data_IF_292085066356
#
_entry.id   IF_292085066356
#
_cell.length_a   1.000
_cell.length_b   1.000
_cell.length_c   1.000
_cell.angle_alpha   90.00
_cell.angle_beta   90.00
_cell.angle_gamma   90.00
#
_symmetry.space_group_name_H-M   'P 1'
#
loop_
_entity.id
_entity.type
_entity.pdbx_description
1 polymer ?
#
# COMPACT_ATOMS: atom_id res chain seq x y z
N UNK A 1 -21.55 9.39 22.91
CA UNK A 1 -21.30 8.20 23.41
C UNK A 1 -20.40 7.79 22.39
N UNK A 2 -19.06 7.54 22.59
CA UNK A 2 -18.39 6.34 21.80
C UNK A 2 -18.96 5.31 21.06
N UNK A 3 -18.77 5.37 20.25
CA UNK A 3 -19.47 3.94 19.55
C UNK A 3 -18.26 3.21 19.46
N UNK A 4 -18.60 2.00 20.81
CA UNK A 4 -17.98 0.56 21.00
C UNK A 4 -18.18 -0.05 20.33
N UNK A 5 -17.06 -0.72 19.19
CA UNK A 5 -17.34 -1.63 18.57
C UNK A 5 -17.03 -3.18 19.09
N UNK A 6 -18.20 -3.94 19.12
CA UNK A 6 -17.59 -5.47 19.87
C UNK A 6 -16.56 -6.08 19.24
N UNK A 7 -16.26 -6.50 20.16
CA UNK A 7 -14.56 -7.34 20.19
C UNK A 7 -14.78 -8.59 18.78
N UNK A 8 -15.65 -9.29 18.54
CA UNK A 8 -15.72 -9.66 17.08
C UNK A 8 -15.44 -9.00 16.22
N UNK A 9 -16.37 -7.78 15.60
CA UNK A 9 -15.78 -7.11 15.13
C UNK A 9 -14.79 -6.14 14.92
N UNK A 10 -13.86 -5.86 16.35
CA UNK A 10 -12.27 -5.82 15.75
C UNK A 10 -11.82 -6.61 15.47
N UNK A 11 -11.75 -7.80 15.57
CA UNK A 11 -11.24 -8.91 15.26
C UNK A 11 -10.73 -8.95 13.68
N UNK A 12 -12.54 -8.83 13.14
CA UNK A 12 -12.54 -9.13 11.73
C UNK A 12 -11.95 -7.91 11.19
N UNK A 13 -12.28 -6.90 11.86
CA UNK A 13 -11.77 -5.43 10.67
C UNK A 13 -10.20 -5.66 11.26
N UNK A 14 -9.41 -5.81 12.10
CA UNK A 14 -8.22 -6.30 11.91
C UNK A 14 -7.13 -7.23 11.25
N UNK A 15 -8.36 -8.55 11.23
CA UNK A 15 -7.63 -9.50 10.09
C UNK A 15 -7.50 -9.08 8.86
N UNK A 16 -8.35 -8.13 8.55
CA UNK A 16 -9.07 -7.92 6.64
C UNK A 16 -8.30 -6.41 6.55
N UNK A 17 -8.39 -5.65 7.23
CA UNK A 17 -7.29 -4.44 7.22
C UNK A 17 -5.94 -4.67 7.40
N UNK A 18 -5.17 -5.02 8.85
CA UNK A 18 -4.11 -4.87 8.76
C UNK A 18 -3.03 -6.74 8.43
N UNK A 19 -3.91 -7.25 8.72
CA UNK A 19 -3.26 -8.45 8.11
C UNK A 19 -3.49 -9.10 6.30
N UNK A 20 -4.53 -8.79 5.92
CA UNK A 20 -5.19 -8.84 4.78
C UNK A 20 -4.73 -7.49 4.35
N UNK A 21 -5.14 -6.36 4.45
CA UNK A 21 -4.81 -5.19 3.71
C UNK A 21 -3.19 -4.95 3.86
N UNK A 22 -2.72 -5.12 4.84
CA UNK A 22 -1.47 -4.82 5.10
C UNK A 22 -0.14 -5.15 4.00
N UNK A 23 -0.47 -5.99 3.60
CA UNK A 23 0.10 -7.14 2.81
C UNK A 23 0.50 -6.38 1.42
N UNK A 24 -0.06 -5.54 0.81
CA UNK A 24 -0.50 -4.69 -0.26
C UNK A 24 1.12 -4.24 -0.52
N UNK A 25 1.41 -3.25 0.18
CA UNK A 25 2.44 -2.00 0.34
C UNK A 25 4.02 -2.82 0.31
N UNK A 26 3.69 -3.71 1.15
CA UNK A 26 5.08 -4.82 1.25
C UNK A 26 5.24 -5.40 -0.26
N UNK A 27 4.05 -6.07 -0.45
CA UNK A 27 4.15 -7.02 -2.15
C UNK A 27 4.27 -6.07 -2.84
N UNK A 28 3.70 -5.04 -2.88
CA UNK A 28 4.39 -3.90 -3.95
C UNK A 28 5.72 -3.58 -4.15
N UNK A 29 6.19 -3.26 -2.82
CA UNK A 29 7.66 -3.28 -2.99
C UNK A 29 8.51 -4.70 -3.94
N UNK A 30 8.01 -5.52 -3.03
CA UNK A 30 8.64 -7.12 -3.71
C UNK A 30 8.45 -7.03 -5.14
N UNK A 31 7.51 -7.30 -5.63
CA UNK A 31 7.07 -6.98 -7.39
C UNK A 31 7.94 -5.97 -7.68
N UNK A 32 8.47 -4.70 -7.85
CA UNK A 32 8.72 -3.71 -7.72
C UNK A 32 10.32 -4.07 -8.09
N UNK A 33 10.59 -3.94 -7.36
CA UNK A 33 12.60 -4.78 -7.04
C UNK A 33 12.72 -5.91 -7.79
N UNK A 34 11.63 -7.12 -8.35
CA UNK A 34 11.53 -8.00 -8.87
C UNK A 34 11.19 -7.40 -10.12
N UNK A 35 10.50 -6.59 -10.90
CA UNK A 35 10.34 -6.19 -12.28
C UNK A 35 11.67 -4.86 -12.34
N UNK A 36 12.60 -4.56 -11.17
CA UNK A 36 13.56 -3.83 -11.74
C UNK A 36 14.78 -4.58 -12.17
N UNK A 37 14.89 -5.38 -10.97
CA UNK A 37 16.35 -6.40 -11.58
C UNK A 37 15.55 -7.27 -12.49
N UNK A 38 14.10 -8.04 -13.04
CA UNK A 38 15.01 -8.80 -14.28
C UNK A 38 14.82 -8.27 -15.25
N UNK A 39 14.56 -6.78 -15.26
CA UNK A 39 14.83 -6.45 -16.64
C UNK A 39 16.54 -6.15 -17.26
N UNK A 40 16.64 -6.70 -18.54
CA UNK A 40 17.69 -7.06 -19.08
C UNK A 40 18.46 -5.92 -19.25
N UNK A 41 18.23 -4.32 -19.31
CA UNK A 41 18.39 -3.05 -19.87
C UNK A 41 19.24 -2.33 -18.91
N UNK A 42 20.03 -1.88 -19.13
CA UNK A 42 21.45 -1.03 -18.21
C UNK A 42 20.66 -0.15 -16.87
N UNK A 43 21.20 -0.57 -15.97
CA UNK A 43 20.21 0.13 -14.55
C UNK A 43 20.07 2.15 -15.00
N UNK A 44 20.79 2.82 -15.65
CA UNK A 44 20.49 4.29 -15.88
C UNK A 44 19.31 3.95 -17.05
N UNK A 45 18.73 3.28 -17.60
CA UNK A 45 18.21 3.41 -18.62
C UNK A 45 16.76 2.70 -17.94
N UNK A 46 16.65 1.80 -17.56
CA UNK A 46 15.42 1.44 -15.83
C UNK A 46 14.91 2.77 -15.03
N UNK A 47 15.72 3.19 -14.66
CA UNK A 47 15.91 4.04 -13.32
C UNK A 47 14.98 4.96 -14.36
N UNK A 48 15.26 6.04 -15.58
CA UNK A 48 14.82 6.98 -15.94
C UNK A 48 13.26 6.56 -16.55
N UNK A 49 13.28 5.42 -16.56
CA UNK A 49 11.69 5.07 -17.29
C UNK A 49 10.84 5.05 -16.20
N UNK A 50 11.46 4.16 -15.18
CA UNK A 50 10.56 4.13 -14.19
C UNK A 50 10.24 4.82 -13.73
N UNK A 51 11.56 6.23 -13.50
CA UNK A 51 10.98 7.30 -12.78
C UNK A 51 10.20 8.31 -13.50
N UNK A 52 10.12 8.37 -14.87
CA UNK A 52 9.17 9.11 -15.16
C UNK A 52 7.67 8.51 -15.33
N UNK A 53 7.42 7.08 -14.87
CA UNK A 53 6.21 6.87 -15.31
C UNK A 53 5.69 6.72 -13.69
N UNK A 54 6.51 7.30 -12.56
CA UNK A 54 5.63 7.57 -11.54
C UNK A 54 5.50 8.69 -11.21
N UNK A 55 6.81 9.85 -11.59
CA UNK A 55 6.68 11.20 -10.85
C UNK A 55 5.57 12.13 -11.87
N UNK A 56 5.33 11.61 -13.01
CA UNK A 56 4.35 12.64 -13.65
C UNK A 56 3.16 11.86 -12.72
N UNK A 57 2.36 11.02 -12.76
CA UNK A 57 1.05 10.70 -11.81
C UNK A 57 1.59 11.23 -10.36
N UNK A 58 2.44 11.18 -9.57
CA UNK A 58 2.87 11.14 -8.74
C UNK A 58 2.40 12.89 -8.51
N UNK A 59 3.32 13.80 -9.10
CA UNK A 59 2.72 15.40 -8.87
C UNK A 59 0.98 15.65 -9.74
N UNK A 60 1.03 15.23 -11.25
CA UNK A 60 -0.69 15.12 -11.07
C UNK A 60 -1.74 14.94 -10.27
N UNK A 61 -1.75 14.08 -9.52
CA UNK A 61 -2.49 13.32 -8.36
C UNK A 61 -2.37 14.44 -6.94
N UNK A 62 -0.97 14.85 -6.87
CA UNK A 62 -1.07 15.70 -5.52
C UNK A 62 -1.58 16.97 -6.04
N UNK A 63 -1.06 17.96 -7.15
CA UNK A 63 -1.79 19.14 -7.52
C UNK A 63 -3.76 18.88 -7.94
N UNK A 64 -3.88 17.51 -7.84
CA UNK A 64 -5.38 17.27 -8.12
C UNK A 64 -5.83 17.16 -6.85
N UNK A 65 -5.62 16.45 -5.92
CA UNK A 65 -5.76 16.70 -4.41
C UNK A 65 -5.96 18.58 -4.18
N UNK A 66 -4.68 19.05 -4.79
CA UNK A 66 -4.94 20.12 -3.80
C UNK A 66 -5.61 21.17 -4.17
N UNK A 67 -6.28 21.05 -5.56
CA UNK A 67 -7.20 21.51 -6.53
C UNK A 67 -8.78 21.21 -5.91
N UNK A 68 -8.83 19.84 -5.63
CA UNK A 68 -9.94 19.17 -4.75
C UNK A 68 -10.41 19.96 -3.20
N UNK A 69 -8.99 19.75 -2.63
CA UNK A 69 -9.27 20.92 -1.49
C UNK A 69 -9.87 22.25 -1.28
N UNK A 70 -9.46 23.26 -2.60
CA UNK A 70 -9.34 24.34 -2.64
C UNK A 70 -10.78 24.52 -3.20
N UNK A 71 -11.03 23.59 -3.86
CA UNK A 71 -12.55 23.81 -5.00
C UNK A 71 -13.19 23.05 -3.02
N UNK A 72 -13.45 22.88 -2.22
CA UNK A 72 -14.33 22.18 -1.26
C UNK A 72 -13.99 23.11 -0.11
N UNK A 73 -13.10 23.77 -0.03
CA UNK A 73 -12.81 25.07 0.62
C UNK A 73 -13.30 26.09 0.16
N UNK A 74 -14.10 26.28 -1.19
CA UNK A 74 -14.58 27.70 -2.07
C UNK A 74 -16.09 27.71 -1.83
N UNK A 75 -16.75 26.34 -1.55
CA UNK A 75 -18.32 26.24 -1.42
C UNK A 75 -18.80 26.28 0.08
N UNK A 76 -19.87 27.11 0.56
CA UNK A 76 -20.47 27.19 1.71
C UNK A 76 -20.78 25.87 2.80
N UNK A 77 -21.67 25.12 1.33
CA UNK A 77 -21.99 23.31 2.31
C UNK A 77 -20.66 22.47 2.44
N UNK A 78 -19.28 22.31 1.54
CA UNK A 78 -18.25 22.05 1.76
C UNK A 78 -17.24 22.48 2.84
N UNK A 79 -16.92 23.46 2.93
CA UNK A 79 -16.16 24.09 4.12
C UNK A 79 -16.36 23.61 5.30
N UNK A 80 -17.28 23.45 5.89
CA UNK A 80 -17.16 23.12 7.45
C UNK A 80 -16.60 21.50 7.20
N UNK A 81 -16.49 21.10 6.74
CA UNK A 81 -15.61 19.63 6.41
C UNK A 81 -14.01 19.61 6.24
N UNK A 82 -13.69 20.68 5.94
CA UNK A 82 -12.07 20.63 5.77
C UNK A 82 -11.35 21.73 6.72
N UNK A 83 -11.50 22.10 7.66
CA UNK A 83 -10.96 22.90 8.60
C UNK A 83 -9.88 22.83 9.08
N UNK A 84 -8.92 21.76 9.08
CA UNK A 84 -7.71 21.56 9.67
C UNK A 84 -6.94 21.96 8.61
N UNK A 85 -6.08 23.55 9.52
CA UNK A 85 -4.98 23.82 9.44
C UNK A 85 -4.03 23.44 8.36
N UNK A 86 -3.50 22.71 7.95
CA UNK A 86 -2.20 21.87 7.42
C UNK A 86 -3.09 21.54 6.10
N UNK A 87 -4.23 21.48 6.11
CA UNK A 87 -5.20 21.31 4.67
C UNK A 87 -5.92 22.49 4.07
N UNK A 88 -6.00 23.60 5.02
CA UNK A 88 -6.34 24.94 4.04
C UNK A 88 -5.86 25.17 3.28
N UNK A 89 -5.09 25.29 1.67
CA UNK A 89 -4.64 25.96 0.94
C UNK A 89 -4.32 27.35 0.51
N UNK A 90 -5.31 28.30 0.74
CA UNK A 90 -5.00 29.42 0.37
C UNK A 90 -4.20 30.28 2.00
N UNK A 91 -3.68 29.18 3.08
CA UNK A 91 -3.15 29.88 3.60
C UNK A 91 -1.83 29.16 3.79
N UNK A 92 -1.53 28.29 2.56
CA UNK A 92 -0.29 27.92 1.88
C UNK A 92 1.12 28.74 2.08
N UNK A 93 2.04 28.36 2.93
CA UNK A 93 3.61 29.16 2.34
C UNK A 93 4.50 28.32 1.04
N UNK A 94 5.24 28.69 0.29
CA UNK A 94 5.57 27.92 -1.01
C UNK A 94 6.13 26.83 -0.01
N UNK A 95 6.88 26.72 1.01
CA UNK A 95 7.18 25.76 2.21
C UNK A 95 5.85 24.43 2.62
N UNK A 96 4.94 24.96 2.06
CA UNK A 96 3.60 23.90 2.38
C UNK A 96 3.01 23.22 1.41
N UNK A 97 3.54 24.00 0.03
CA UNK A 97 3.56 23.42 -1.41
C UNK A 97 4.90 22.03 -1.36
N UNK A 98 5.52 22.15 -1.05
CA UNK A 98 6.80 21.66 -0.52
C UNK A 98 6.18 20.81 0.19
N UNK A 99 5.89 20.96 1.26
CA UNK A 99 5.76 19.60 2.29
C UNK A 99 4.47 18.61 1.74
N UNK A 100 3.20 19.35 0.65
CA UNK A 100 2.66 18.61 -0.12
C UNK A 100 2.95 17.45 -0.64
N UNK A 101 4.43 17.43 -1.26
CA UNK A 101 4.96 16.34 -2.08
C UNK A 101 5.80 15.26 -1.30
N UNK A 102 6.68 16.19 -0.53
CA UNK A 102 7.60 15.42 0.10
C UNK A 102 7.36 15.38 1.63
N UNK A 103 6.72 15.63 2.34
CA UNK A 103 6.12 14.74 3.65
C UNK A 103 5.67 16.49 4.56
N UNK A 104 4.78 15.74 5.44
CA UNK A 104 3.50 16.81 6.59
C UNK A 104 3.78 15.76 7.46
N UNK A 105 3.88 16.10 8.74
CA UNK A 105 3.91 15.96 9.91
C UNK A 105 2.30 15.51 10.03
N UNK A 106 1.72 14.44 10.31
CA UNK A 106 0.25 14.83 11.56
C UNK A 106 0.73 13.84 12.64
N UNK A 107 -0.39 14.77 13.81
CA UNK A 107 -0.13 14.28 15.35
C UNK A 107 -0.15 12.97 15.43
N UNK A 108 -0.70 12.09 14.82
CA UNK A 108 -1.24 10.62 14.81
C UNK A 108 -0.58 9.90 14.29
N UNK A 109 0.29 10.30 13.42
CA UNK A 109 1.63 9.58 12.62
C UNK A 109 3.23 9.21 13.04
N UNK A 110 3.56 8.42 13.06
CA UNK A 110 4.67 8.24 13.86
C UNK A 110 5.70 8.54 12.20
N UNK A 111 5.20 9.15 10.74
CA UNK A 111 6.12 9.37 9.69
C UNK A 111 5.55 10.02 9.04
N UNK A 112 6.64 10.68 7.91
CA UNK A 112 6.28 11.87 7.16
C UNK A 112 4.89 11.51 6.02
N UNK A 113 4.53 12.01 5.55
CA UNK A 113 3.42 11.63 4.12
C UNK A 113 3.10 12.36 3.14
N UNK A 114 2.88 12.49 2.07
CA UNK A 114 2.82 13.43 1.06
C UNK A 114 1.28 14.04 1.67
N UNK A 115 0.88 14.70 0.88
CA UNK A 115 -0.62 15.14 1.14
C UNK A 115 -1.59 14.15 0.74
N UNK A 116 -1.29 13.33 -0.56
CA UNK A 116 -1.91 12.53 -0.93
C UNK A 116 -0.95 10.56 0.06
N UNK A 117 -1.68 10.76 1.14
CA UNK A 117 -1.03 10.08 2.05
C UNK A 117 -0.59 8.75 1.11
N UNK A 118 -1.28 7.96 1.03
CA UNK A 118 -0.96 6.53 0.19
C UNK A 118 0.21 7.29 -0.49
N UNK A 119 0.77 7.44 -1.02
CA UNK A 119 1.98 7.78 -2.03
C UNK A 119 3.31 8.02 -1.45
N UNK A 120 3.17 7.73 -0.12
CA UNK A 120 4.42 7.23 0.50
C UNK A 120 5.39 6.03 0.17
N UNK A 121 4.56 5.27 -0.44
CA UNK A 121 4.95 4.13 -1.30
C UNK A 121 5.74 4.95 -2.53
N UNK A 122 5.01 5.73 -3.02
CA UNK A 122 5.77 6.00 -4.53
C UNK A 122 7.12 6.84 -4.30
N UNK A 123 7.02 7.51 -3.55
CA UNK A 123 7.75 8.24 -2.87
C UNK A 123 9.53 7.16 -2.47
N UNK A 124 9.35 6.76 -1.67
CA UNK A 124 9.99 5.59 -1.18
C UNK A 124 10.70 4.71 -2.72
N UNK A 125 9.97 4.24 -3.47
CA UNK A 125 9.90 3.66 -4.46
C UNK A 125 10.80 4.11 -5.80
N UNK A 126 10.29 5.67 -5.16
CA UNK A 126 11.55 6.63 -5.89
C UNK A 126 12.90 6.62 -6.10
N UNK A 127 13.48 6.74 -4.35
CA UNK A 127 14.52 6.64 -3.78
C UNK A 127 15.13 5.23 -3.86
N UNK A 128 14.56 4.24 -3.66
CA UNK A 128 15.12 3.25 -4.10
C UNK A 128 15.36 2.62 -5.71
N UNK A 129 14.12 3.35 -6.69
CA UNK A 129 15.68 3.39 -8.06
C UNK A 129 16.41 3.57 -8.38
N UNK A 130 16.74 5.42 -7.34
CA UNK A 130 18.07 5.92 -7.51
C UNK A 130 18.74 4.96 -7.16
N UNK A 131 19.19 4.09 -5.83
CA UNK A 131 19.49 3.38 -5.44
C UNK A 131 19.54 1.90 -5.34
N UNK A 132 19.15 1.49 -6.49
CA UNK A 132 19.01 0.41 -7.23
C UNK A 132 20.03 -0.12 -7.58
N UNK A 133 20.99 0.44 -8.42
CA UNK A 133 22.34 -0.34 -8.75
C UNK A 133 23.23 -0.69 -7.87
N UNK A 134 23.16 0.16 -6.80
CA UNK A 134 24.09 -0.28 -5.45
C UNK A 134 23.56 -1.73 -4.61
N UNK A 135 21.93 -1.68 -4.73
CA UNK A 135 21.58 -2.74 -4.39
C UNK A 135 21.67 -4.34 -4.87
N UNK A 136 21.45 -3.66 -6.32
CA UNK A 136 21.52 -5.03 -7.58
C UNK A 136 23.13 -5.48 -7.36
N UNK A 137 24.40 -4.50 -6.90
CA UNK A 137 25.58 -4.91 -6.32
C UNK A 137 25.53 -5.86 -5.25
N UNK A 138 24.97 -5.56 -4.22
CA UNK A 138 25.20 -5.93 -3.25
C UNK A 138 24.09 -7.46 -2.67
N UNK A 139 23.05 -7.51 -3.92
CA UNK A 139 22.12 -8.55 -4.17
C UNK A 139 23.32 -9.87 -4.46
N UNK A 140 24.13 -9.02 -5.34
CA UNK A 140 24.62 -9.92 -6.12
C UNK A 140 26.02 -10.51 -5.72
N UNK A 141 26.55 -10.12 -5.40
CA UNK A 141 27.97 -10.11 -4.50
C UNK A 141 27.95 -10.89 -2.96
N UNK A 142 26.90 -10.56 -2.48
CA UNK A 142 27.10 -11.06 -0.94
C UNK A 142 25.52 -11.35 -0.41
N UNK A 143 24.73 -11.54 -1.40
CA UNK A 143 23.24 -11.53 -0.80
C UNK A 143 22.92 -12.09 1.12
N UNK A 144 23.48 -12.91 1.39
CA UNK A 144 23.05 -13.30 2.82
C UNK A 144 23.25 -12.01 4.15
N UNK A 145 24.93 -11.51 3.48
CA UNK A 145 25.06 -10.78 4.66
C UNK A 145 23.91 -9.11 4.40
N UNK A 146 24.08 -8.84 2.84
CA UNK A 146 22.99 -7.76 3.04
C UNK A 146 21.96 -8.10 3.25
N UNK A 147 21.20 -8.84 3.25
CA UNK A 147 19.47 -9.50 3.79
C UNK A 147 19.58 -9.05 4.68
N UNK A 148 20.33 -10.14 5.87
CA UNK A 148 20.88 -10.37 7.08
C UNK A 148 20.90 -8.73 7.59
N UNK A 149 21.57 -7.92 6.97
CA UNK A 149 21.78 -6.44 7.54
C UNK A 149 20.61 -5.33 7.53
N UNK A 150 20.55 -5.39 6.37
CA UNK A 150 18.66 -4.88 5.91
C UNK A 150 17.78 -5.49 6.75
N UNK A 151 17.92 -6.84 7.54
CA UNK A 151 16.70 -7.50 7.98
C UNK A 151 17.00 -6.40 9.67
N UNK A 152 18.34 -7.15 10.21
CA UNK A 152 18.85 -6.50 11.53
C UNK A 152 18.05 -4.99 11.34
N UNK A 153 18.34 -3.90 10.42
CA UNK A 153 18.49 -2.57 10.51
C UNK A 153 16.74 -2.67 10.77
N UNK A 154 15.42 -3.58 10.11
CA UNK A 154 14.09 -3.71 10.23
C UNK A 154 13.89 -3.79 11.70
N UNK A 155 14.77 -4.54 11.95
CA UNK A 155 13.91 -5.46 13.28
C UNK A 155 14.37 -4.03 14.30
N UNK A 156 15.35 -3.85 14.07
CA UNK A 156 16.18 -2.80 15.26
C UNK A 156 15.08 -1.42 15.09
N UNK A 157 14.24 -1.36 14.11
CA UNK A 157 13.90 0.20 14.04
C UNK A 157 12.77 0.01 14.21
N UNK A 158 11.72 -1.71 14.05
CA UNK A 158 10.54 -2.10 14.77
C UNK A 158 10.68 -2.44 16.24
N UNK A 159 11.77 -2.50 16.93
CA UNK A 159 11.96 -2.28 18.11
C UNK A 159 11.92 -0.96 18.81
N UNK A 160 12.05 0.11 18.28
CA UNK A 160 12.02 1.66 18.36
C UNK A 160 13.08 1.89 18.62
N UNK A 161 14.32 0.95 18.45
CA UNK A 161 15.85 1.55 18.50
C UNK A 161 16.04 2.80 17.64
N UNK A 162 15.95 2.82 16.30
CA UNK A 162 16.24 4.12 15.41
C UNK A 162 14.82 4.79 15.03
N UNK A 163 15.17 6.33 15.25
CA UNK A 163 14.25 7.26 14.93
C UNK A 163 13.80 7.29 13.97
N UNK A 164 13.47 8.14 13.25
CA UNK A 164 13.77 8.58 12.00
C UNK A 164 14.92 9.30 11.28
N UNK A 165 15.32 9.13 10.41
CA UNK A 165 14.52 9.01 9.03
C UNK A 165 14.56 7.06 8.84
N UNK A 166 14.80 6.62 9.77
CA UNK A 166 15.28 5.16 9.55
C UNK A 166 13.90 4.47 8.94
N UNK A 167 12.84 5.04 9.41
CA UNK A 167 11.45 4.47 8.88
C UNK A 167 11.13 3.72 7.34
N UNK A 168 12.26 4.03 6.52
CA UNK A 168 12.28 3.68 5.32
C UNK A 168 13.04 2.04 5.46
N UNK A 169 13.48 1.48 6.39
CA UNK A 169 13.96 0.05 6.59
C UNK A 169 13.30 -1.31 6.42
N UNK A 170 11.80 -1.15 6.31
CA UNK A 170 11.17 -2.16 6.34
C UNK A 170 10.63 -2.31 5.07
N UNK A 171 10.45 -1.25 4.08
CA UNK A 171 10.34 -1.06 2.83
C UNK A 171 11.42 -1.25 2.03
N UNK A 172 12.41 -0.98 2.39
CA UNK A 172 13.93 -1.45 1.76
C UNK A 172 13.64 -2.65 2.08
N UNK A 173 13.58 -3.32 3.01
CA UNK A 173 14.02 -4.85 2.94
C UNK A 173 12.79 -5.65 1.97
N UNK A 174 11.71 -5.30 1.92
CA UNK A 174 10.79 -6.31 1.02
C UNK A 174 11.25 -5.48 -0.21
N UNK A 175 11.86 -4.61 -1.04
CA UNK A 175 12.10 -3.86 -2.03
C UNK A 175 13.06 -5.03 -2.58
N UNK A 176 13.97 -4.88 -1.61
CA UNK A 176 16.00 -5.94 -1.69
C UNK A 176 15.27 -7.72 -1.67
N UNK A 177 13.89 -8.22 -1.10
CA UNK A 177 13.92 -9.16 -1.30
C UNK A 177 13.19 -9.70 -2.98
N UNK A 178 12.58 -8.53 -3.45
CA UNK A 178 12.20 -8.53 -4.89
C UNK A 178 13.57 -8.78 -5.54
N UNK A 179 14.85 -8.29 -5.65
CA UNK A 179 15.82 -8.27 -6.23
C UNK A 179 16.52 -9.51 -5.90
N UNK A 180 16.32 -10.07 -4.55
CA UNK A 180 16.86 -11.55 -4.16
C UNK A 180 15.91 -12.73 -5.25
N UNK A 181 14.34 -12.65 -5.45
CA UNK A 181 13.64 -13.19 -6.02
C UNK A 181 13.88 -13.60 -7.60
N UNK A 182 14.57 -12.48 -8.33
CA UNK A 182 14.86 -13.07 -9.06
C UNK A 182 15.27 -13.94 -9.88
N UNK A 183 16.73 -14.76 -8.76
CA UNK A 183 17.83 -16.45 -8.89
C UNK A 183 16.77 -16.92 -7.97
N UNK A 184 15.81 -16.73 -7.48
CA UNK A 184 15.44 -17.84 -6.33
C UNK A 184 14.10 -18.09 -5.90
N UNK A 185 12.95 -17.63 -6.52
CA UNK A 185 12.06 -17.41 -7.19
C UNK A 185 11.16 -18.93 -7.57
N UNK A 186 11.41 -19.57 -7.79
CA UNK A 186 11.17 -20.87 -8.69
C UNK A 186 11.33 -21.69 -7.51
N UNK A 187 12.45 -21.85 -6.52
CA UNK A 187 12.83 -22.59 -5.44
C UNK A 187 11.31 -22.62 -4.58
N UNK A 188 11.17 -21.14 -4.13
CA UNK A 188 10.01 -20.82 -3.48
C UNK A 188 8.82 -20.95 -3.65
N UNK A 189 8.52 -21.04 -5.24
CA UNK A 189 7.24 -21.26 -5.83
C UNK A 189 6.89 -22.71 -5.83
N UNK A 190 8.08 -23.81 -5.81
CA UNK A 190 8.09 -25.29 -5.76
C UNK A 190 8.11 -25.62 -4.49
N UNK A 191 8.78 -24.87 -3.39
CA UNK A 191 8.18 -24.81 -1.99
C UNK A 191 6.74 -24.84 -1.29
N UNK A 192 6.05 -23.63 -1.94
CA UNK A 192 4.80 -23.36 -1.61
C UNK A 192 3.89 -24.19 -2.18
N UNK A 193 3.95 -24.84 -3.50
CA UNK A 193 3.13 -25.46 -4.16
C UNK A 193 3.48 -27.01 -3.98
N UNK A 194 4.47 -27.51 -3.11
CA UNK A 194 4.43 -28.89 -2.59
C UNK A 194 3.91 -29.09 -1.32
N UNK A 195 3.82 -27.67 -0.35
CA UNK A 195 2.78 -27.69 0.56
C UNK A 195 1.51 -27.99 0.12
N UNK A 196 0.52 -28.62 1.22
CA UNK A 196 -0.65 -28.76 1.13
C UNK A 196 -1.48 -27.71 1.88
N UNK A 197 -2.78 -27.45 0.92
CA UNK A 197 -3.62 -26.25 1.73
C UNK A 197 -3.99 -26.36 3.52
N UNK A 198 -4.24 -27.44 3.58
CA UNK A 198 -4.73 -27.87 4.80
C UNK A 198 -3.71 -27.39 5.96
N UNK A 199 -2.21 -27.92 5.35
CA UNK A 199 -0.84 -27.98 6.33
C UNK A 199 -0.83 -26.39 6.54
N UNK A 200 -0.75 -25.32 5.41
CA UNK A 200 -0.24 -24.05 5.47
C UNK A 200 -1.65 -23.28 5.90
N UNK A 201 -2.71 -23.56 5.39
CA UNK A 201 -3.72 -22.82 6.36
C UNK A 201 -4.03 -22.89 7.85
N UNK A 202 -3.56 -23.99 8.43
CA UNK A 202 -3.15 -24.68 10.01
C UNK A 202 -2.01 -23.91 10.78
N UNK A 203 -1.03 -23.79 9.56
CA UNK A 203 0.23 -22.88 10.13
C UNK A 203 -0.28 -22.05 10.07
N UNK A 204 -0.90 -20.77 9.37
CA UNK A 204 -1.03 -19.38 8.98
C UNK A 204 -2.02 -19.39 9.99
N UNK A 205 -2.71 -19.64 10.08
CA UNK A 205 -3.94 -19.84 11.48
C UNK A 205 -3.58 -20.08 12.72
N UNK A 206 -2.76 -20.36 13.11
CA UNK A 206 -1.72 -20.29 13.80
C UNK A 206 -1.16 -19.15 14.24
N UNK A 207 -0.41 -19.05 13.75
CA UNK A 207 1.00 -18.36 13.84
C UNK A 207 -0.22 -16.26 13.66
N UNK A 208 -1.05 -16.69 12.95
CA UNK A 208 -1.67 -15.34 12.72
C UNK A 208 -2.45 -15.30 13.80
N UNK A 209 -3.41 -16.09 14.85
CA UNK A 209 -3.60 -16.04 16.10
C UNK A 209 -3.00 -15.46 16.99
N UNK A 210 -1.78 -15.77 17.34
CA UNK A 210 -0.87 -15.43 18.05
C UNK A 210 -0.53 -13.80 17.90
N UNK A 211 0.04 -13.89 16.25
CA UNK A 211 -0.02 -12.62 16.38
C UNK A 211 -1.01 -11.34 16.83
N UNK A 212 -2.52 -11.90 16.65
CA UNK A 212 -3.90 -11.05 16.87
C UNK A 212 -4.05 -10.88 18.33
N UNK A 213 -3.33 -11.95 19.06
CA UNK A 213 -3.42 -12.42 20.63
C UNK A 213 -1.95 -10.98 21.33
N UNK A 214 -0.89 -10.93 20.92
CA UNK A 214 -0.46 -10.32 20.91
C UNK A 214 -0.55 -8.57 21.06
N UNK A 215 -0.97 -8.18 19.84
CA UNK A 215 -1.67 -7.17 19.16
C UNK A 215 -2.80 -6.78 19.88
N UNK A 216 -3.80 -7.25 20.59
CA UNK A 216 -4.72 -7.01 21.18
C UNK A 216 -4.65 -7.19 22.88
N UNK A 217 -3.49 -7.77 23.60
CA UNK A 217 -2.25 -7.73 24.83
C UNK A 217 -1.67 -5.73 24.63
N UNK A 218 -1.52 -5.53 23.79
CA UNK A 218 -0.11 -4.52 23.51
C UNK A 218 1.01 -4.98 23.88
N UNK A 219 1.28 -6.39 23.53
CA UNK A 219 2.57 -6.59 23.83
C UNK A 219 3.69 -6.05 22.60
N UNK A 220 4.56 -5.67 23.54
CA UNK A 220 5.57 -4.73 22.57
C UNK A 220 6.11 -6.02 21.14
N UNK A 221 6.46 -7.31 21.39
CA UNK A 221 6.92 -8.20 20.15
C UNK A 221 5.79 -7.89 19.01
N UNK A 222 4.05 -7.69 19.18
CA UNK A 222 3.38 -7.76 18.15
C UNK A 222 3.71 -7.02 16.84
N UNK A 223 4.47 -6.14 17.67
CA UNK A 223 5.18 -5.35 15.89
C UNK A 223 6.24 -6.12 15.18
N UNK A 224 6.90 -6.74 15.73
CA UNK A 224 8.23 -8.12 15.44
C UNK A 224 7.18 -9.05 14.75
N UNK A 225 6.76 -9.73 15.23
CA UNK A 225 5.70 -10.65 15.44
C UNK A 225 4.72 -10.37 14.16
N UNK A 226 4.14 -9.30 13.83
CA UNK A 226 3.36 -8.43 12.17
C UNK A 226 4.12 -8.59 11.42
N UNK A 227 5.69 -8.15 11.32
CA UNK A 227 6.29 -7.87 10.19
C UNK A 227 6.27 -9.73 10.15
N UNK A 228 6.59 -10.41 10.33
CA UNK A 228 6.75 -11.47 10.21
C UNK A 228 5.36 -12.48 9.58
N UNK A 229 4.28 -12.34 10.45
CA UNK A 229 3.04 -12.52 9.76
C UNK A 229 2.69 -11.67 8.66
N UNK A 230 3.09 -10.79 8.15
CA UNK A 230 2.99 -9.72 6.85
C UNK A 230 3.42 -10.99 5.87
N UNK A 231 4.93 -11.34 6.21
CA UNK A 231 5.96 -12.11 5.62
C UNK A 231 4.57 -13.57 5.15
N UNK A 232 4.18 -14.09 5.94
CA UNK A 232 3.62 -15.38 5.86
C UNK A 232 2.19 -15.75 5.11
N UNK A 233 1.34 -13.99 5.22
CA UNK A 233 0.50 -13.57 4.44
C UNK A 233 0.83 -13.47 3.36
N UNK A 234 1.89 -12.53 2.44
CA UNK A 234 2.38 -12.47 1.26
C UNK A 234 2.29 -13.95 0.44
N UNK A 235 3.05 -15.11 1.50
CA UNK A 235 3.59 -16.35 0.65
C UNK A 235 2.41 -17.20 0.56
N UNK A 236 0.73 -17.03 1.36
CA UNK A 236 -0.38 -17.52 1.43
C UNK A 236 -0.95 -16.95 0.23
N UNK A 237 -0.65 -15.54 0.02
CA UNK A 237 -1.03 -14.83 -1.20
C UNK A 237 -0.91 -15.38 -2.50
N UNK A 238 0.84 -15.63 -2.69
CA UNK A 238 1.19 -16.09 -3.52
C UNK A 238 1.54 -17.35 -4.31
N UNK A 239 0.36 -18.13 -2.88
CA UNK A 239 0.18 -19.46 -3.34
C UNK A 239 -1.47 -19.63 -3.53
N UNK A 240 -1.83 -19.04 -3.31
CA UNK A 240 -3.78 -18.34 -3.62
C UNK A 240 -3.71 -17.95 -5.03
N UNK A 241 -2.82 -17.09 -5.27
CA UNK A 241 -2.58 -16.41 -6.58
C UNK A 241 -2.27 -17.13 -7.84
N UNK A 242 -1.38 -18.41 -7.45
CA UNK A 242 -1.14 -19.52 -8.18
C UNK A 242 -1.87 -20.49 -8.32
N UNK A 243 -2.89 -20.45 -7.48
CA UNK A 243 -4.27 -21.45 -7.88
C UNK A 243 -4.79 -20.77 -8.43
N UNK A 244 -5.27 -19.39 -8.52
CA UNK A 244 -6.16 -18.59 -8.91
C UNK A 244 -5.86 -18.63 -10.57
N UNK A 245 -4.82 -18.39 -11.02
CA UNK A 245 -3.74 -18.19 -12.29
C UNK A 245 -4.47 -19.68 -13.31
N UNK A 246 -4.72 -20.84 -12.67
CA UNK A 246 -5.09 -22.34 -13.08
C UNK A 246 -6.39 -22.35 -13.65
N UNK A 247 -7.10 -21.04 -13.62
CA UNK A 247 -8.56 -21.05 -14.17
C UNK A 247 -8.78 -19.76 -15.21
N UNK A 248 -8.64 -19.95 -16.68
CA UNK A 248 -9.00 -18.74 -17.39
C UNK A 248 -9.44 -17.94 -17.14
N UNK A 249 -10.95 -18.14 -16.50
CA UNK A 249 -11.70 -17.00 -16.47
C UNK A 249 -11.01 -16.03 -15.41
N UNK A 250 -11.09 -16.87 -14.08
CA UNK A 250 -10.43 -15.92 -13.51
C UNK A 250 -9.38 -15.12 -13.99
N UNK A 251 -8.00 -15.85 -14.18
CA UNK A 251 -6.80 -15.13 -14.65
C UNK A 251 -7.59 -14.00 -16.01
N UNK A 252 -7.80 -14.31 -16.73
CA UNK A 252 -8.81 -13.30 -17.69
C UNK A 252 -9.53 -12.14 -16.91
N UNK A 253 -10.17 -11.86 -15.89
CA UNK A 253 -10.90 -10.66 -15.51
C UNK A 253 -10.06 -10.26 -14.44
N UNK A 254 -8.94 -11.05 -13.72
CA UNK A 254 -8.35 -10.36 -12.74
C UNK A 254 -7.03 -9.53 -13.84
N UNK A 255 -6.34 -10.51 -14.62
CA UNK A 255 -5.50 -9.39 -16.06
C UNK A 255 -6.26 -8.01 -16.21
N UNK A 256 -7.28 -8.05 -16.68
CA UNK A 256 -8.24 -6.98 -16.91
C UNK A 256 -8.46 -5.64 -15.81
N UNK A 257 -8.85 -6.28 -14.67
CA UNK A 257 -9.12 -5.67 -13.64
C UNK A 257 -7.36 -4.97 -13.14
N UNK A 258 -6.49 -5.57 -13.82
CA UNK A 258 -5.47 -4.98 -13.19
C UNK A 258 -4.95 -3.87 -14.02
N UNK A 259 -5.20 -3.26 -15.15
CA UNK A 259 -5.01 -2.28 -15.71
C UNK A 259 -5.80 -0.93 -14.91
N UNK A 260 -6.43 -1.12 -14.16
CA UNK A 260 -7.24 0.24 -12.90
C UNK A 260 -7.04 -0.18 -11.52
N UNK A 261 -5.58 -1.00 -11.37
CA UNK A 261 -5.22 -0.97 -9.76
C UNK A 261 -4.16 0.03 -9.45
N UNK A 262 -3.43 1.02 -10.52
CA UNK A 262 -2.88 1.97 -10.04
C UNK A 262 -3.46 3.34 -10.01
N UNK A 263 -5.21 3.35 -10.85
CA UNK A 263 -6.16 4.47 -10.74
C UNK A 263 -6.94 3.94 -9.69
N UNK A 264 -7.17 2.94 -8.89
CA UNK A 264 -8.00 2.69 -7.76
C UNK A 264 -6.57 2.98 -6.74
N UNK A 265 -5.39 2.37 -6.57
CA UNK A 265 -4.53 2.99 -5.71
C UNK A 265 -4.20 4.77 -5.21
N UNK A 266 -4.50 5.67 -6.56
CA UNK A 266 -4.33 6.78 -6.38
C UNK A 266 -5.65 7.72 -5.91
N UNK A 267 -6.49 6.73 -6.35
CA UNK A 267 -7.74 7.43 -6.05
C UNK A 267 -8.70 7.12 -4.67
N UNK A 268 -8.76 5.95 -4.79
CA UNK A 268 -8.99 5.33 -2.58
C UNK A 268 -9.02 6.12 -1.84
N UNK A 269 -8.24 6.70 -1.15
CA UNK A 269 -7.96 7.07 0.46
C UNK A 269 -8.82 8.36 0.29
N UNK A 270 -8.50 9.30 -0.88
CA UNK A 270 -9.04 10.84 -1.32
C UNK A 270 -11.03 10.27 -1.16
N UNK A 271 -11.52 9.07 -2.12
CA UNK A 271 -12.86 8.90 -2.65
C UNK A 271 -13.33 8.55 -0.76
N UNK A 272 -12.28 7.44 -0.07
CA UNK A 272 -12.62 6.84 0.80
C UNK A 272 -13.68 7.66 1.69
N UNK A 273 -12.07 9.02 2.56
CA UNK A 273 -11.94 9.94 3.72
C UNK A 273 -12.84 11.09 3.08
N UNK A 274 -13.12 11.57 1.52
CA UNK A 274 -14.32 12.40 1.68
C UNK A 274 -15.37 12.20 1.61
N UNK A 275 -15.56 11.26 0.22
CA UNK A 275 -17.48 10.70 -0.04
C UNK A 275 -17.39 9.67 0.59
N UNK A 276 -17.29 8.37 1.28
CA UNK A 276 -18.05 7.49 1.34
C UNK A 276 -18.25 7.04 3.11
N UNK A 277 -16.96 7.71 4.16
CA UNK A 277 -17.11 7.06 5.07
C UNK A 277 -17.77 8.32 5.73
N UNK A 278 -18.26 9.71 5.56
CA UNK A 278 -19.33 10.47 5.87
C UNK A 278 -20.52 9.99 5.31
N UNK A 279 -20.54 10.06 4.52
CA UNK A 279 -22.17 9.50 4.01
C UNK A 279 -22.60 8.33 4.63
N UNK A 280 -21.47 7.26 4.74
CA UNK A 280 -21.79 5.99 5.66
C UNK A 280 -22.50 6.02 6.56
N UNK A 281 -21.55 6.78 6.81
CA UNK A 281 -22.24 7.12 8.72
C UNK A 281 -23.78 7.84 9.37
N UNK A 282 -24.08 8.58 8.26
CA UNK A 282 -25.34 8.44 7.90
C UNK A 282 -26.60 7.83 7.68
N UNK A 283 -26.41 6.69 6.90
CA UNK A 283 -27.13 5.47 6.43
C UNK A 283 -26.84 4.08 7.21
N UNK A 284 -26.02 4.50 7.87
CA UNK A 284 -25.25 3.33 8.67
C UNK A 284 -25.64 3.21 10.50
N UNK A 285 -26.37 2.65 10.83
CA UNK A 285 -26.33 2.30 12.46
C UNK A 285 -24.96 2.04 12.55
N UNK A 286 -24.39 2.58 13.63
CA UNK A 286 -22.80 2.20 13.72
C UNK A 286 -23.16 1.42 15.70
N UNK A 287 -23.76 0.26 15.23
CA UNK A 287 -23.90 -0.75 16.31
C UNK A 287 -23.70 -2.11 16.03
N UNK A 288 -23.20 -2.95 16.63
CA UNK A 288 -22.86 -5.40 16.30
C UNK A 288 -22.59 -5.12 15.36
N UNK A 289 -23.16 -5.92 14.64
CA UNK A 289 -22.68 -6.40 13.01
C UNK A 289 -22.57 -5.17 12.06
N UNK A 290 -23.67 -4.32 12.26
CA UNK A 290 -23.89 -3.13 11.29
C UNK A 290 -22.35 -2.45 11.03
N UNK A 291 -21.57 -2.61 11.48
CA UNK A 291 -20.15 -1.91 11.61
C UNK A 291 -19.72 -2.71 10.47
N UNK A 292 -19.65 -3.84 10.38
CA UNK A 292 -18.81 -4.80 9.55
C UNK A 292 -19.81 -4.69 7.95
N UNK A 293 -20.73 -4.35 8.17
CA UNK A 293 -21.89 -3.98 6.78
C UNK A 293 -21.41 -3.03 6.28
N UNK A 294 -20.92 -1.89 6.66
CA UNK A 294 -20.64 -0.75 6.77
C UNK A 294 -18.96 -0.66 6.27
N UNK A 295 -18.14 -1.33 7.23
CA UNK A 295 -16.97 -1.45 6.63
C UNK A 295 -16.64 -1.85 5.30
N UNK A 296 -17.35 -3.00 4.75
CA UNK A 296 -17.32 -3.71 3.63
C UNK A 296 -17.93 -3.12 2.42
N UNK A 297 -19.11 -2.61 2.97
CA UNK A 297 -19.75 -1.63 2.37
C UNK A 297 -19.59 -0.62 1.55
N UNK A 298 -18.46 0.39 2.44
CA UNK A 298 -17.77 1.44 2.00
C UNK A 298 -16.24 1.25 0.91
N UNK A 299 -15.54 0.00 1.23
CA UNK A 299 -14.67 -0.61 0.73
C UNK A 299 -14.95 -0.82 -0.94
N UNK A 300 -15.76 -1.61 -0.86
CA UNK A 300 -16.59 -2.23 -2.31
C UNK A 300 -17.41 -1.51 -3.15
N UNK A 301 -18.42 -0.45 -2.38
CA UNK A 301 -18.50 0.92 -3.23
C UNK A 301 -17.72 1.55 -3.39
N UNK A 302 -16.26 2.01 -2.95
CA UNK A 302 -15.12 2.94 -3.51
C UNK A 302 -14.98 2.02 -4.68
N UNK A 303 -14.50 0.55 -4.69
CA UNK A 303 -14.05 -0.03 -5.76
C UNK A 303 -14.39 0.19 -6.65
N UNK A 304 -15.85 -0.09 -6.58
CA UNK A 304 -16.52 -0.28 -7.67
C UNK A 304 -16.80 1.26 -8.57
N UNK A 305 -16.82 2.22 -7.75
CA UNK A 305 -17.04 3.62 -8.48
C UNK A 305 -15.90 3.90 -9.02
N UNK A 306 -14.70 3.55 -8.17
CA UNK A 306 -13.25 3.98 -9.11
C UNK A 306 -12.80 3.39 -10.17
N UNK A 307 -13.50 2.04 -10.26
CA UNK A 307 -13.69 1.42 -11.72
C UNK A 307 -14.85 2.20 -12.51
N UNK A 308 -15.53 1.95 -11.93
CA UNK A 308 -16.60 3.03 -13.44
C UNK A 308 -16.00 4.00 -13.70
N UNK A 309 -15.61 5.22 -12.69
CA UNK A 309 -14.89 6.28 -13.27
C UNK A 309 -13.87 5.90 -13.72
N UNK A 310 -13.14 5.16 -13.84
CA UNK A 310 -11.58 4.59 -14.31
C UNK A 310 -11.32 4.76 -15.29
N UNK A 311 -12.92 3.21 -15.98
CA UNK A 311 -13.55 2.78 -17.26
C UNK A 311 -13.90 4.09 -17.90
N UNK A 312 -14.81 4.77 -17.57
CA UNK A 312 -15.25 5.98 -18.73
C UNK A 312 -14.25 7.25 -18.84
N UNK A 313 -13.34 7.30 -17.45
CA UNK A 313 -12.00 8.20 -18.27
C UNK A 313 -11.08 7.61 -19.38
N UNK A 314 -10.97 6.21 -19.08
CA UNK A 314 -9.94 5.18 -20.16
C UNK A 314 -10.81 5.31 -21.69
N UNK A 315 -11.99 5.47 -21.62
CA UNK A 315 -12.80 5.69 -23.09
C UNK A 315 -13.00 6.78 -23.40
N UNK A 316 -13.18 7.79 -22.50
CA UNK A 316 -13.92 9.24 -23.33
C UNK A 316 -12.62 9.98 -23.25
N UNK A 317 -11.41 10.10 -22.38
CA UNK A 317 -9.96 11.16 -22.72
C UNK A 317 -9.07 9.40 -22.05
N UNK A 318 -8.64 8.81 -23.18
CA UNK A 318 -7.61 7.58 -23.02
C UNK A 318 -6.12 8.26 -22.34
N UNK A 319 -5.83 9.91 -23.07
CA UNK A 319 -4.69 10.23 -22.92
C UNK A 319 -4.70 10.82 -21.94
N UNK A 320 -5.75 11.10 -21.21
CA UNK A 320 -5.73 11.67 -19.48
C UNK A 320 -5.23 10.55 -18.35
N UNK A 321 -6.30 9.79 -19.29
CA UNK A 321 -6.43 7.85 -18.32
C UNK A 321 -4.83 7.39 -18.41
N UNK A 322 -4.14 7.69 -19.25
CA UNK A 322 -2.63 6.85 -19.74
C UNK A 322 -1.81 7.82 -18.78
N UNK A 323 -1.64 9.21 -18.76
CA UNK A 323 -0.75 10.29 -18.18
C UNK A 323 -1.25 9.69 -16.81
N UNK A 324 -1.99 9.68 -16.00
CA UNK A 324 -2.97 9.92 -14.71
C UNK A 324 -2.29 8.46 -13.96
N UNK A 325 -2.02 7.67 -15.02
CA UNK A 325 -1.71 6.06 -14.47
C UNK A 325 -0.76 5.58 -14.87
N UNK A 326 0.43 7.01 -15.80
CA UNK A 326 2.11 6.53 -15.69
C UNK A 326 2.26 5.82 -16.79
N UNK A 327 1.26 5.43 -17.74
CA UNK A 327 1.47 4.79 -19.37
C UNK A 327 1.31 3.18 -18.82
N UNK A 328 0.41 3.18 -17.83
CA UNK A 328 -0.17 1.36 -16.95
C UNK A 328 -1.62 1.58 -18.17
N UNK A 329 -1.69 0.70 -19.11
CA UNK A 329 -2.64 0.50 -19.71
C UNK A 329 -3.08 -1.55 -20.14
#
# INVERSE_FOLDING_TARGET
MAVTAPLYVEIIRHLIANVWGGIAVPLFFIISGYLFAAKPKPAKVTVKSKFQGIVVPYILWTLITAALFFAAQSFAFTRPYFTQEQNIIRSWKAVDVIKAFFGRTQPDADYYHPLVYQFWYLRNLLVFFCISPLIKIAVQKTPFFYLALILSATILRLAGLFPDPFWIFPALFYFSLGFYAVRHIQGVLNALDSLRWRDALSGYAVFTAVCMYLSFTENPAAVIIGFLNTILTILLAVKAAGNACKNEKAYSILSGLSAYSFWIYAAHAPFISAVVSKLSVQFFPMHGALILIQFFGTSLLCIVLLVCIGASIRKIYPKLFFLLTGGRI
#
